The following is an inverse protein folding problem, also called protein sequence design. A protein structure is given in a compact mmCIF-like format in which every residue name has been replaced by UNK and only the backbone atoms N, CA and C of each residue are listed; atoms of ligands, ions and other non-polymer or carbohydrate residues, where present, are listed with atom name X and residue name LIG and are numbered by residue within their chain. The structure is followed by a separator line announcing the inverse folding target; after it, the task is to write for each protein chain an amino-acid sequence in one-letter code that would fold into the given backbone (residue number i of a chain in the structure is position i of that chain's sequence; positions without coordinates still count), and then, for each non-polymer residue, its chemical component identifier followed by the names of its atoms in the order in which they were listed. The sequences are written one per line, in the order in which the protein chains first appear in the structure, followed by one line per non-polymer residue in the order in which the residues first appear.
data_IF_738631187841
#
_entry.id   IF_738631187841
#
_cell.length_a   1.000
_cell.length_b   1.000
_cell.length_c   1.000
_cell.angle_alpha   90.00
_cell.angle_beta   90.00
_cell.angle_gamma   90.00
#
_symmetry.space_group_name_H-M   'P 1'
#
loop_
_entity.id
_entity.type
_entity.pdbx_description
1 polymer ?
#
# COMPACT_ATOMS: atom_id res chain seq x y z
N UNK A 1 -23.68 -0.46 60.85
CA UNK A 1 -22.64 0.34 61.62
C UNK A 1 -21.21 -0.03 61.03
N UNK A 2 -20.37 0.84 60.97
CA UNK A 2 -19.27 1.49 60.73
C UNK A 2 -18.87 1.41 58.99
N UNK A 3 -18.75 2.15 58.36
CA UNK A 3 -17.34 3.17 58.45
C UNK A 3 -16.11 3.00 57.22
N UNK A 4 -16.22 3.80 56.34
CA UNK A 4 -15.20 4.71 56.10
C UNK A 4 -13.24 3.71 55.00
N UNK A 5 -13.29 3.70 54.15
CA UNK A 5 -12.10 3.28 53.51
C UNK A 5 -12.16 4.45 52.19
N UNK A 6 -12.01 6.00 52.14
CA UNK A 6 -11.61 6.25 51.28
C UNK A 6 -10.16 6.16 51.57
N UNK A 7 -10.03 5.96 50.09
CA UNK A 7 -8.22 6.27 49.79
C UNK A 7 -8.41 7.09 48.33
N UNK A 8 -8.46 8.48 48.09
CA UNK A 8 -7.98 8.52 46.27
C UNK A 8 -6.80 8.68 46.24
N UNK A 9 -6.01 7.71 45.04
CA UNK A 9 -5.00 8.38 44.07
C UNK A 9 -5.08 7.92 42.66
N UNK A 10 -5.93 8.73 41.85
CA UNK A 10 -4.81 9.99 40.84
C UNK A 10 -3.98 9.38 39.95
N UNK A 11 -4.33 8.53 38.97
CA UNK A 11 -3.08 7.97 38.08
C UNK A 11 -3.74 8.63 36.84
N UNK A 12 -3.43 9.90 36.77
CA UNK A 12 -3.21 10.59 35.51
C UNK A 12 -3.79 9.63 34.45
N UNK A 13 -4.47 10.60 33.03
CA UNK A 13 -4.77 10.26 32.01
C UNK A 13 -3.31 10.45 31.08
N UNK A 14 -2.95 9.52 30.39
CA UNK A 14 -1.99 9.64 29.57
C UNK A 14 -2.27 8.58 28.26
N UNK A 15 -3.54 9.61 27.79
CA UNK A 15 -3.69 9.13 26.28
C UNK A 15 -2.78 9.50 25.44
N UNK A 16 -2.31 8.83 24.89
CA UNK A 16 -1.42 9.28 23.98
C UNK A 16 -2.11 9.50 22.46
N UNK A 17 -2.45 11.11 22.33
CA UNK A 17 -2.71 11.63 21.06
C UNK A 17 -1.83 11.17 20.52
N UNK A 18 -2.03 9.95 19.14
CA UNK A 18 -1.81 10.05 18.20
C UNK A 18 -2.43 10.63 17.33
N UNK A 19 -3.63 11.30 17.36
CA UNK A 19 -4.74 11.63 16.28
C UNK A 19 -4.47 13.06 15.75
N UNK A 20 -3.35 14.03 16.04
CA UNK A 20 -3.30 15.26 16.03
C UNK A 20 -1.72 15.99 15.28
N UNK A 21 -0.52 15.05 15.37
CA UNK A 21 0.65 15.73 14.97
C UNK A 21 0.48 15.28 13.77
N UNK A 22 0.41 16.34 12.43
CA UNK A 22 0.57 16.84 11.48
C UNK A 22 -0.06 17.60 10.51
N UNK A 23 -0.85 18.56 11.40
CA UNK A 23 -1.03 19.59 10.69
C UNK A 23 -0.27 20.99 10.67
N UNK A 24 0.58 21.38 9.63
CA UNK A 24 1.70 22.91 10.13
C UNK A 24 2.69 22.89 9.15
N UNK A 25 3.03 21.35 7.71
CA UNK A 25 3.60 21.79 7.26
C UNK A 25 3.26 20.87 6.11
N UNK A 26 3.70 21.63 4.79
CA UNK A 26 3.85 20.24 3.88
C UNK A 26 4.87 19.24 4.10
N UNK A 27 4.68 18.26 4.95
CA UNK A 27 5.06 16.80 5.56
C UNK A 27 5.30 16.45 3.88
N UNK A 28 6.54 16.00 3.85
CA UNK A 28 6.82 15.31 2.50
C UNK A 28 6.23 13.63 3.22
N UNK A 29 5.52 13.12 2.18
CA UNK A 29 5.03 11.72 2.45
C UNK A 29 5.97 11.20 2.95
N UNK A 30 5.86 10.24 4.34
CA UNK A 30 6.59 9.38 4.82
C UNK A 30 6.23 7.70 4.31
N UNK A 31 7.58 7.24 4.16
CA UNK A 31 7.06 5.60 3.71
C UNK A 31 5.91 5.23 4.61
N UNK A 32 5.58 5.38 6.24
CA UNK A 32 4.43 4.73 6.62
C UNK A 32 3.37 5.61 6.05
N UNK A 33 2.50 6.58 5.30
CA UNK A 33 2.29 7.43 5.30
C UNK A 33 1.54 6.54 3.94
N UNK A 34 2.60 6.33 2.84
CA UNK A 34 2.47 5.93 1.83
C UNK A 34 2.14 4.58 1.59
N UNK A 35 2.36 4.08 2.37
CA UNK A 35 2.00 2.23 2.58
C UNK A 35 0.52 2.47 2.89
N UNK A 36 -0.10 3.23 4.26
CA UNK A 36 -1.64 3.69 4.60
C UNK A 36 -2.29 4.18 3.27
N UNK A 37 -1.65 4.48 2.02
CA UNK A 37 -2.32 5.53 1.24
C UNK A 37 -2.48 4.58 0.46
N UNK A 38 -0.95 3.51 -0.34
CA UNK A 38 -1.68 2.68 -1.23
C UNK A 38 -2.64 1.65 -0.45
N UNK A 39 -2.53 1.02 0.76
CA UNK A 39 -3.43 0.33 1.34
C UNK A 39 -5.01 0.43 1.39
N UNK A 40 -5.48 1.93 1.49
CA UNK A 40 -6.28 2.37 1.56
C UNK A 40 -7.01 2.67 0.02
N UNK A 41 -5.81 2.83 -0.89
CA UNK A 41 -6.66 2.59 -2.76
C UNK A 41 -6.80 1.61 -3.18
N UNK A 42 -6.51 0.46 -2.98
CA UNK A 42 -6.81 -0.66 -3.00
C UNK A 42 -7.72 -1.41 -2.42
N UNK A 43 -8.20 -1.31 -0.85
CA UNK A 43 -9.11 -1.48 -0.01
C UNK A 43 -10.52 -0.51 -1.16
N UNK A 44 -10.51 0.60 -0.98
CA UNK A 44 -11.21 1.43 -1.79
C UNK A 44 -12.36 1.14 -3.12
N UNK A 45 -11.23 0.76 -3.99
CA UNK A 45 -11.20 1.11 -4.95
C UNK A 45 -11.89 2.55 -5.44
N UNK A 46 -11.25 3.70 -4.56
CA UNK A 46 -12.07 5.34 -4.43
C UNK A 46 -10.94 5.75 -5.31
N UNK A 47 -9.75 5.31 -5.39
CA UNK A 47 -8.14 6.53 -5.62
C UNK A 47 -7.99 6.25 -6.77
N UNK A 48 -8.67 6.11 -8.17
CA UNK A 48 -7.85 5.74 -9.40
C UNK A 48 -6.62 6.95 -9.51
N UNK A 49 -6.82 8.45 -9.06
CA UNK A 49 -6.07 9.07 -9.29
C UNK A 49 -4.54 8.85 -8.36
N UNK A 50 -4.36 7.95 -7.67
CA UNK A 50 -3.16 7.25 -6.90
C UNK A 50 -1.90 6.85 -7.89
N UNK A 51 -2.77 6.40 -9.18
CA UNK A 51 -1.42 5.73 -10.15
C UNK A 51 -1.14 7.44 -11.41
N UNK A 52 -0.01 7.35 -11.21
CA UNK A 52 1.00 8.12 -12.78
C UNK A 52 -0.25 8.16 -13.74
N UNK A 53 -0.15 9.22 -14.51
CA UNK A 53 -0.47 8.89 -15.62
C UNK A 53 -0.06 8.66 -16.50
N UNK A 54 1.39 8.22 -16.63
CA UNK A 54 2.80 7.45 -17.49
C UNK A 54 3.21 6.23 -16.41
N UNK A 55 2.15 5.49 -15.40
CA UNK A 55 2.76 4.15 -14.96
C UNK A 55 3.30 3.49 -16.09
N UNK A 56 4.39 3.17 -15.18
CA UNK A 56 5.42 1.77 -16.10
C UNK A 56 4.65 0.40 -15.39
N UNK A 57 3.89 -0.64 -16.73
CA UNK A 57 4.07 -1.62 -16.32
C UNK A 57 4.67 -2.58 -16.76
N UNK A 58 4.81 -3.70 -15.79
CA UNK A 58 5.75 -4.80 -16.45
C UNK A 58 5.29 -5.54 -17.63
N UNK A 59 5.85 -6.07 -18.14
CA UNK A 59 5.59 -6.80 -19.24
C UNK A 59 4.98 -8.18 -19.08
N UNK A 60 5.10 -8.89 -18.03
CA UNK A 60 4.37 -10.02 -17.34
C UNK A 60 3.25 -9.43 -16.85
N UNK A 61 2.89 -8.53 -16.03
CA UNK A 61 1.44 -7.90 -15.82
C UNK A 61 0.73 -7.34 -16.52
N UNK A 62 0.96 -7.02 -18.01
CA UNK A 62 0.39 -6.21 -19.22
C UNK A 62 -0.09 -7.61 -19.47
N UNK A 63 0.26 -8.32 -19.63
CA UNK A 63 -0.03 -9.99 -20.30
C UNK A 63 -0.96 -10.65 -19.81
N UNK A 64 -0.55 -10.44 -18.46
CA UNK A 64 -1.39 -11.40 -17.53
C UNK A 64 -3.14 -10.68 -17.70
N UNK A 65 -3.08 -9.57 -17.78
CA UNK A 65 -4.34 -8.52 -18.03
C UNK A 65 -4.66 -8.02 -19.17
N UNK A 66 -4.17 -8.52 -20.04
CA UNK A 66 -4.42 -8.16 -21.34
C UNK A 66 -4.87 -6.80 -22.19
N UNK A 67 -4.16 -5.98 -21.53
CA UNK A 67 -3.38 -4.61 -21.62
C UNK A 67 -2.93 -4.41 -22.89
N UNK A 68 -2.75 -3.03 -23.83
CA UNK A 68 -2.24 -2.59 -24.98
C UNK A 68 -0.73 -2.16 -24.46
N UNK A 69 0.14 -1.94 -25.28
CA UNK A 69 1.16 -1.51 -24.80
C UNK A 69 0.95 -0.17 -24.24
N UNK A 70 0.50 0.73 -24.72
CA UNK A 70 0.17 2.13 -24.36
C UNK A 70 -1.38 2.09 -23.50
N UNK A 71 -1.78 1.30 -22.68
CA UNK A 71 -2.83 1.53 -21.51
C UNK A 71 -2.49 2.41 -20.74
N UNK A 72 -2.91 3.45 -20.81
CA UNK A 72 -3.61 4.74 -19.46
C UNK A 72 -3.83 4.24 -17.76
N UNK A 73 -3.00 4.84 -17.26
CA UNK A 73 -3.41 4.69 -16.04
C UNK A 73 -4.44 4.53 -15.47
N UNK A 74 -5.88 5.17 -15.92
CA UNK A 74 -7.01 4.43 -15.54
C UNK A 74 -7.27 2.97 -15.75
N UNK A 75 -7.07 2.63 -17.12
CA UNK A 75 -7.18 1.30 -17.84
C UNK A 75 -6.10 0.23 -17.06
N UNK A 76 -4.92 0.64 -16.29
CA UNK A 76 -4.21 -0.32 -15.49
C UNK A 76 -5.01 -0.28 -13.94
N UNK A 77 -5.30 0.46 -13.74
CA UNK A 77 -5.68 0.98 -11.90
C UNK A 77 -7.29 -0.12 -11.88
N UNK A 78 -7.90 0.12 -13.59
CA UNK A 78 -9.45 -0.92 -13.17
C UNK A 78 -9.01 -2.48 -13.61
N UNK A 79 -7.99 -2.47 -14.26
CA UNK A 79 -7.46 -4.34 -14.11
C UNK A 79 -6.81 -4.79 -13.41
N UNK A 80 -6.28 -3.86 -12.24
CA UNK A 80 -5.64 -4.43 -11.44
C UNK A 80 -6.55 -4.69 -10.19
N UNK A 81 -7.85 -3.43 -10.14
CA UNK A 81 -8.83 -3.44 -9.10
C UNK A 81 -9.88 -4.75 -9.48
N UNK A 82 -9.79 -5.37 -10.76
CA UNK A 82 -10.47 -6.61 -11.47
C UNK A 82 -9.74 -7.94 -10.36
N UNK A 83 -8.33 -7.77 -10.24
CA UNK A 83 -7.70 -9.16 -9.82
C UNK A 83 -7.13 -9.41 -8.20
N UNK A 84 -7.91 -8.06 -7.41
CA UNK A 84 -7.40 -7.67 -6.45
C UNK A 84 -8.69 -7.26 -5.54
N UNK A 85 -9.87 -6.96 -6.26
CA UNK A 85 -11.13 -7.06 -6.00
C UNK A 85 -11.90 -7.99 -5.10
N UNK A 86 -12.41 -7.24 -3.88
CA UNK A 86 -13.23 -8.34 -2.90
C UNK A 86 -12.40 -9.54 -2.06
N UNK A 87 -10.82 -8.89 -2.51
CA UNK A 87 -9.81 -9.93 -1.75
C UNK A 87 -9.56 -8.61 -0.52
N UNK A 88 -8.85 -9.80 0.48
CA UNK A 88 -8.17 -8.68 1.33
C UNK A 88 -6.86 -8.26 1.00
N UNK A 89 -6.10 -6.99 0.78
CA UNK A 89 -4.94 -6.25 0.84
C UNK A 89 -4.27 -6.31 1.24
N UNK A 90 -2.95 -6.97 1.97
CA UNK A 90 -2.30 -6.38 2.76
C UNK A 90 -0.75 -5.60 1.92
N UNK A 91 -0.42 -4.86 1.97
CA UNK A 91 0.58 -3.98 1.70
C UNK A 91 2.19 -4.01 2.79
N UNK A 92 2.97 -4.38 2.29
CA UNK A 92 4.17 -4.58 2.92
C UNK A 92 5.21 -4.26 1.94
N UNK A 93 7.22 -3.75 2.73
CA UNK A 93 7.70 -3.66 1.74
C UNK A 93 8.25 -5.03 0.92
N UNK A 94 8.46 -4.44 -0.50
CA UNK A 94 8.54 -5.74 -0.85
C UNK A 94 10.20 -6.06 -0.60
N UNK A 95 10.37 -7.75 -1.00
CA UNK A 95 11.60 -8.17 -0.39
C UNK A 95 12.59 -8.02 -1.68
N UNK A 96 14.10 -8.26 -1.45
CA UNK A 96 14.59 -7.99 -2.57
C UNK A 96 14.43 -8.78 -3.73
N UNK A 97 14.37 -10.81 -3.26
CA UNK A 97 13.86 -11.36 -4.13
C UNK A 97 12.44 -10.97 -5.53
N UNK A 98 11.62 -10.42 -4.54
CA UNK A 98 10.43 -9.78 -5.51
C UNK A 98 10.44 -9.02 -6.14
N UNK A 99 11.56 -8.09 -5.56
CA UNK A 99 12.26 -6.36 -6.49
C UNK A 99 12.73 -6.81 -8.05
N UNK A 100 13.96 -7.97 -7.97
CA UNK A 100 14.32 -8.46 -9.05
C UNK A 100 13.74 -9.48 -9.59
N UNK A 101 12.69 -9.73 -9.04
CA UNK A 101 11.43 -11.28 -9.89
C UNK A 101 10.80 -10.11 -10.86
N UNK A 102 10.13 -8.95 -10.08
CA UNK A 102 9.51 -8.69 -11.10
C UNK A 102 9.95 -7.01 -12.11
N UNK A 103 11.29 -7.04 -12.46
CA UNK A 103 12.23 -6.24 -13.15
C UNK A 103 11.51 -4.87 -12.33
N UNK A 104 11.22 -4.79 -11.22
CA UNK A 104 11.18 -3.30 -10.99
C UNK A 104 12.61 -2.29 -10.66
N UNK A 105 12.18 -1.13 -11.38
CA UNK A 105 13.86 -0.32 -11.12
C UNK A 105 14.38 -0.19 -10.03
N UNK A 106 15.38 -0.19 -9.64
CA UNK A 106 16.47 -0.19 -8.38
C UNK A 106 15.38 0.80 -7.51
N UNK A 107 15.91 0.54 -5.99
CA UNK A 107 14.35 1.28 -5.09
C UNK A 107 15.74 2.62 -4.86
N UNK A 108 15.38 3.86 -5.01
CA UNK A 108 15.96 5.11 -4.71
C UNK A 108 15.31 5.35 -3.36
N UNK A 109 16.00 6.31 -2.79
CA UNK A 109 15.11 6.93 -1.68
C UNK A 109 13.98 7.51 -1.36
N UNK A 110 13.54 8.06 -2.38
CA UNK A 110 12.06 8.93 -2.92
C UNK A 110 11.14 8.07 -3.58
N UNK A 111 11.16 6.56 -3.74
CA UNK A 111 10.56 5.65 -4.45
C UNK A 111 10.68 4.21 -3.83
N UNK A 112 9.95 4.05 -2.42
CA UNK A 112 9.69 2.79 -1.90
C UNK A 112 9.06 1.95 -2.82
N UNK A 113 9.64 0.59 -2.77
CA UNK A 113 8.40 -0.26 -3.67
C UNK A 113 8.07 -1.54 -2.07
N UNK A 114 6.89 -1.33 -2.45
CA UNK A 114 6.09 -2.29 -1.62
C UNK A 114 5.41 -3.84 -2.52
N UNK A 115 5.15 -4.30 -1.56
CA UNK A 115 4.25 -5.46 -2.03
C UNK A 115 3.02 -5.06 -1.35
N UNK A 116 2.16 -5.70 -2.80
CA UNK A 116 0.21 -5.28 -2.01
C UNK A 116 -0.01 -6.86 -2.78
N UNK A 117 -0.16 -7.47 -1.23
CA UNK A 117 -0.82 -9.04 -1.24
C UNK A 117 -1.92 -8.98 -1.48
N UNK A 118 -3.10 -9.39 -2.57
CA UNK A 118 -4.68 -9.37 -2.37
C UNK A 118 -4.56 -10.89 -2.75
N UNK A 119 -4.69 -11.49 -1.90
CA UNK A 119 -5.19 -13.50 -1.27
C UNK A 119 -3.75 -14.37 -1.88
N UNK A 120 -4.09 -14.46 -3.08
CA UNK A 120 -3.57 -15.15 -4.34
C UNK A 120 -2.19 -14.47 -5.06
N UNK A 121 -2.57 -13.50 -5.13
CA UNK A 121 -2.06 -12.38 -6.27
C UNK A 121 -0.91 -11.44 -4.87
N UNK A 122 0.56 -11.09 -5.80
CA UNK A 122 0.84 -10.68 -5.32
C UNK A 122 1.58 -9.51 -6.31
N UNK A 123 1.41 -8.29 -6.02
CA UNK A 123 1.56 -7.16 -6.98
C UNK A 123 3.07 -6.33 -6.24
N UNK A 124 4.00 -5.77 -7.50
CA UNK A 124 4.70 -4.89 -6.72
C UNK A 124 4.51 -3.68 -7.11
N UNK A 125 4.45 -2.88 -6.62
CA UNK A 125 4.22 -1.12 -7.00
C UNK A 125 5.43 -0.54 -6.45
N UNK A 126 5.90 0.79 -7.05
CA UNK A 126 6.80 1.63 -6.96
C UNK A 126 5.93 2.55 -6.67
N UNK A 127 6.28 3.40 -5.58
CA UNK A 127 5.27 4.98 -4.78
C UNK A 127 6.11 5.58 -5.03
N UNK A 128 6.02 7.17 -5.89
CA UNK A 128 6.88 8.24 -5.52
C UNK A 128 6.32 9.21 -4.70
N UNK A 129 7.39 9.32 -3.69
CA UNK A 129 6.54 10.22 -2.00
C UNK A 129 6.86 11.65 -2.92
N UNK A 130 7.45 12.00 -4.01
CA UNK A 130 7.66 13.66 -4.46
C UNK A 130 6.21 13.52 -5.28
N UNK A 131 5.77 12.93 -5.99
CA UNK A 131 4.77 12.96 -6.73
C UNK A 131 2.97 12.58 -5.82
N UNK A 132 3.38 11.83 -5.13
CA UNK A 132 2.51 11.49 -4.13
C UNK A 132 1.69 10.08 -5.11
N UNK A 133 2.41 9.27 -5.79
CA UNK A 133 2.01 8.47 -7.14
C UNK A 133 2.17 7.55 -7.12
N UNK A 134 1.50 6.39 -7.78
CA UNK A 134 2.26 5.06 -8.27
C UNK A 134 3.11 5.02 -9.83
N UNK A 135 4.43 5.10 -9.62
CA UNK A 135 5.37 5.24 -10.54
C UNK A 135 5.06 4.11 -11.84
N UNK A 136 4.94 2.51 -11.10
CA UNK A 136 5.28 1.59 -11.24
C UNK A 136 4.75 0.51 -10.89
N UNK A 137 4.19 -0.58 -11.52
CA UNK A 137 3.40 -1.93 -11.23
C UNK A 137 3.95 -3.22 -11.97
N UNK A 138 4.24 -4.27 -11.29
CA UNK A 138 4.49 -5.81 -11.93
C UNK A 138 3.93 -6.84 -10.82
N UNK A 139 4.02 -7.55 -11.57
CA UNK A 139 3.68 -9.10 -10.57
C UNK A 139 5.56 -9.11 -10.61
N UNK A 140 5.22 -9.66 -9.30
CA UNK A 140 6.83 -10.51 -9.12
C UNK A 140 6.80 -11.88 -10.14
N UNK A 141 7.46 -11.81 -10.96
CA UNK A 141 7.58 -13.12 -11.92
C UNK A 141 6.81 -14.24 -11.16
N UNK A 142 5.96 -15.11 -11.99
CA UNK A 142 5.42 -16.53 -11.77
C UNK A 142 6.76 -17.39 -12.22
N UNK A 143 7.89 -17.32 -11.63
CA UNK A 143 8.31 -18.45 -11.10
C UNK A 143 7.60 -19.46 -11.69
N UNK A 144 7.12 -20.12 -12.38
CA UNK A 144 5.92 -20.94 -12.61
C UNK A 144 6.74 -21.65 -11.82
N UNK A 145 6.01 -22.05 -10.49
CA UNK A 145 6.21 -22.57 -9.06
C UNK A 145 6.77 -24.46 -9.22
N UNK A 146 7.97 -24.34 -9.59
CA UNK A 146 9.23 -25.43 -10.14
C UNK A 146 8.32 -26.10 -8.82
N UNK A 147 7.73 -27.23 -9.06
CA UNK A 147 7.41 -28.37 -7.92
C UNK A 147 8.52 -28.64 -7.65
N UNK A 148 8.14 -28.70 -6.10
CA UNK A 148 9.20 -28.86 -5.38
C UNK A 148 10.44 -29.51 -5.58
N UNK A 149 11.17 -29.50 -6.33
CA UNK A 149 12.60 -30.01 -6.89
C UNK A 149 12.83 -31.34 -5.87
N UNK A 150 11.92 -32.48 -5.95
CA UNK A 150 12.53 -33.09 -5.10
C UNK A 150 14.23 -33.81 -4.92
N UNK A 151 14.49 -33.60 -3.74
CA UNK A 151 16.48 -33.30 -3.92
C UNK A 151 16.83 -34.44 -4.95
N UNK A 152 17.51 -33.51 -5.48
CA UNK A 152 18.30 -35.20 -6.78
C UNK A 152 19.10 -35.92 -5.93
N UNK A 153 18.27 -37.05 -5.95
CA UNK A 153 18.56 -38.42 -5.55
C UNK A 153 20.69 -38.28 -5.78
N UNK A 154 21.15 -38.80 -5.35
CA UNK A 154 22.43 -38.21 -5.64
C UNK A 154 23.14 -39.12 -7.04
N UNK A 155 23.69 -38.76 -7.97
CA UNK A 155 24.28 -39.34 -9.11
C UNK A 155 25.05 -40.40 -8.50
N UNK A 156 24.28 -42.29 -9.02
CA UNK A 156 25.33 -43.06 -8.32
C UNK A 156 26.66 -42.49 -9.58
N UNK A 157 27.47 -42.63 -9.21
CA UNK A 157 28.86 -42.64 -10.47
C UNK A 157 29.04 -43.44 -11.28
N UNK A 158 28.33 -43.21 -12.32
CA UNK A 158 28.77 -43.72 -13.43
C UNK A 158 29.99 -43.01 -13.96
N UNK A 159 31.21 -44.20 -14.17
CA UNK A 159 32.29 -43.92 -15.09
C UNK A 159 32.07 -43.18 -16.36
N UNK A 160 33.03 -41.70 -16.10
CA UNK A 160 34.60 -41.61 -17.28
C UNK A 160 33.95 -42.47 -19.01
N UNK A 161 34.05 -41.55 -19.76
CA UNK A 161 34.96 -40.91 -21.27
C UNK A 161 33.93 -39.80 -22.17
N UNK A 162 34.74 -39.70 -23.13
CA UNK A 162 35.40 -39.02 -22.89
C UNK A 162 34.85 -37.65 -24.51
N UNK A 163 35.89 -36.26 -24.10
CA UNK A 163 35.56 -35.21 -25.06
C UNK A 163 35.41 -35.20 -26.47
N UNK A 164 34.50 -34.65 -26.98
CA UNK A 164 34.13 -34.16 -28.32
C UNK A 164 34.19 -33.14 -28.04
N UNK A 165 34.88 -32.01 -29.21
CA UNK A 165 34.90 -30.35 -29.46
C UNK A 165 34.35 -30.63 -30.78
N UNK A 166 33.76 -29.58 -30.88
CA UNK A 166 33.02 -29.15 -32.14
C UNK A 166 33.45 -26.93 -32.87
N UNK A 167 34.46 -27.07 -32.87
CA UNK A 167 35.03 -26.12 -33.98
C UNK A 167 33.63 -24.97 -34.64
N UNK A 168 33.76 -23.98 -34.41
CA UNK A 168 33.76 -23.18 -35.46
C UNK A 168 31.91 -22.47 -35.74
N UNK A 169 31.74 -21.30 -35.67
CA UNK A 169 30.70 -20.10 -36.43
C UNK A 169 30.86 -20.31 -37.79
N UNK A 170 29.24 -19.92 -38.10
CA UNK A 170 29.24 -18.61 -38.57
C UNK A 170 28.18 -17.51 -38.10
N UNK A 171 28.33 -16.25 -38.09
CA UNK A 171 27.49 -15.31 -38.38
C UNK A 171 26.80 -15.24 -40.01
N UNK A 172 25.27 -15.41 -39.73
CA UNK A 172 24.84 -14.95 -40.99
C UNK A 172 23.61 -13.19 -40.51
N UNK A 173 24.12 -12.23 -41.11
CA UNK A 173 23.47 -11.26 -41.48
C UNK A 173 21.79 -11.50 -41.89
N UNK A 174 20.23 -11.15 -41.11
CA UNK A 174 19.51 -10.85 -42.17
C UNK A 174 18.75 -10.04 -41.77
N UNK A 175 18.45 -8.44 -42.15
CA UNK A 175 17.60 -7.12 -42.71
C UNK A 175 16.60 -8.00 -43.06
N UNK A 176 15.10 -7.79 -42.59
CA UNK A 176 14.01 -7.46 -42.57
C UNK A 176 13.68 -6.64 -42.79
N UNK A 177 12.91 -6.04 -43.42
CA UNK A 177 12.42 -4.12 -43.65
C UNK A 177 10.99 -5.60 -44.58
N UNK A 178 9.68 -4.97 -43.60
CA UNK A 178 8.06 -5.28 -44.23
C UNK A 178 7.25 -4.74 -43.30
N UNK A 179 6.46 -3.94 -42.91
CA UNK A 179 5.79 -3.53 -44.31
C UNK A 179 4.64 -2.41 -43.54
N UNK A 180 4.26 -1.06 -44.03
CA UNK A 180 3.34 -0.17 -43.47
C UNK A 180 1.80 -1.04 -43.86
N UNK A 181 1.22 -1.18 -42.55
CA UNK A 181 -0.26 -1.44 -43.02
C UNK A 181 -1.54 -0.27 -42.75
N UNK A 182 -1.82 0.42 -43.78
CA UNK A 182 -2.70 1.05 -43.25
C UNK A 182 -4.18 0.95 -43.68
N UNK A 183 -4.78 1.25 -42.91
CA UNK A 183 -6.56 1.68 -42.59
C UNK A 183 -7.27 0.50 -41.66
N UNK A 184 -7.96 1.14 -40.95
CA UNK A 184 -9.27 0.88 -40.39
C UNK A 184 -10.13 2.07 -39.50
N UNK A 185 -10.89 2.65 -40.84
CA UNK A 185 -11.74 3.93 -40.27
C UNK A 185 -12.79 2.78 -39.42
N UNK A 186 -12.65 3.76 -38.34
CA UNK A 186 -13.70 3.51 -37.40
C UNK A 186 -14.59 4.79 -37.34
N UNK A 187 -15.65 4.50 -38.02
CA UNK A 187 -17.11 5.13 -37.86
C UNK A 187 -17.33 6.18 -36.46
N UNK A 188 -17.30 7.33 -36.96
CA UNK A 188 -17.27 8.79 -36.35
C UNK A 188 -18.70 8.52 -35.47
N UNK A 189 -19.10 8.15 -34.35
CA UNK A 189 -20.37 8.02 -33.59
C UNK A 189 -20.68 10.00 -33.22
N UNK A 190 -22.35 10.42 -33.53
CA UNK A 190 -22.59 11.95 -33.52
C UNK A 190 -22.42 11.92 -31.95
N UNK A 191 -22.12 13.17 -32.02
CA UNK A 191 -21.87 13.65 -30.28
C UNK A 191 -23.09 14.15 -30.21
N UNK A 192 -23.00 13.51 -28.63
CA UNK A 192 -24.63 13.57 -28.09
C UNK A 192 -24.66 15.34 -27.97
N UNK A 193 -26.15 15.27 -27.71
CA UNK A 193 -26.59 16.86 -27.61
C UNK A 193 -25.85 17.30 -26.77
N UNK A 194 -25.62 18.60 -26.69
CA UNK A 194 -25.09 19.86 -25.58
C UNK A 194 -26.37 19.82 -24.32
N UNK A 195 -25.42 19.01 -23.39
CA UNK A 195 -26.39 18.96 -22.00
C UNK A 195 -26.82 20.71 -22.07
N UNK A 196 -28.25 21.20 -21.67
CA UNK A 196 -28.47 22.31 -21.60
C UNK A 196 -27.72 22.57 -19.98
N UNK A 197 -27.64 23.86 -20.08
CA UNK A 197 -26.88 24.60 -18.60
C UNK A 197 -28.06 23.87 -17.58
N UNK A 198 -27.63 22.87 -16.35
CA UNK A 198 -28.57 23.03 -15.26
C UNK A 198 -28.00 24.32 -14.56
N UNK A 199 -29.16 24.97 -14.53
CA UNK A 199 -28.72 26.29 -13.16
C UNK A 199 -28.24 25.89 -12.13
N UNK A 200 -26.57 26.26 -11.60
CA UNK A 200 -25.93 25.82 -10.16
C UNK A 200 -26.82 26.56 -9.16
N UNK A 201 -27.51 25.78 -8.16
CA UNK A 201 -28.07 26.62 -7.10
C UNK A 201 -27.12 27.76 -6.85
N UNK A 202 -27.75 28.37 -6.43
CA UNK A 202 -26.39 29.68 -6.09
C UNK A 202 -26.22 28.82 -4.38
N UNK A 203 -24.96 29.41 -4.18
CA UNK A 203 -24.69 29.23 -3.17
C UNK A 203 -25.03 29.60 -1.88
N UNK A 204 -25.61 28.58 -0.70
CA UNK A 204 -25.98 29.37 0.58
C UNK A 204 -25.09 30.56 1.01
N UNK A 205 -25.30 31.35 1.68
CA UNK A 205 -24.22 32.35 2.54
C UNK A 205 -23.79 31.40 3.60
N UNK A 206 -22.60 30.95 3.69
CA UNK A 206 -21.84 30.02 4.93
C UNK A 206 -22.19 31.55 6.23
N UNK A 207 -22.52 30.54 7.01
CA UNK A 207 -22.31 31.32 8.67
C UNK A 207 -21.20 31.40 8.66
N UNK A 208 -21.03 33.22 9.64
CA UNK A 208 -20.31 33.93 9.60
C UNK A 208 -19.45 33.01 11.24
N UNK A 209 -18.54 32.18 11.07
CA UNK A 209 -17.79 31.56 12.33
C UNK A 209 -17.05 32.58 13.01
N UNK A 210 -17.89 32.98 14.21
CA UNK A 210 -17.12 33.91 15.31
C UNK A 210 -15.95 33.12 15.22
N UNK A 211 -14.41 34.13 15.59
CA UNK A 211 -13.12 33.74 15.36
C UNK A 211 -12.87 33.35 17.07
N UNK A 212 -13.03 31.65 17.47
CA UNK A 212 -12.85 31.56 18.94
C UNK A 212 -11.33 32.22 19.00
N UNK A 213 -11.29 32.60 20.11
CA UNK A 213 -9.94 33.27 20.72
C UNK A 213 -8.73 32.22 20.73
N UNK A 214 -8.01 32.04 20.24
CA UNK A 214 -6.42 31.22 20.13
C UNK A 214 -5.94 31.63 22.12
N UNK A 215 -6.24 30.79 22.87
CA UNK A 215 -5.91 30.56 24.28
C UNK A 215 -4.23 29.92 23.79
N UNK A 216 -3.15 30.59 23.50
CA UNK A 216 -1.54 30.29 23.15
C UNK A 216 -1.26 29.62 24.87
N UNK A 217 -1.06 28.28 25.18
CA UNK A 217 -0.56 27.57 25.73
C UNK A 217 1.40 27.68 25.78
N UNK A 218 1.49 28.83 26.69
CA UNK A 218 2.88 29.08 27.27
C UNK A 218 3.81 27.92 27.61
N UNK A 219 4.14 27.22 26.90
CA UNK A 219 5.40 25.83 27.52
C UNK A 219 6.45 26.28 27.54
N UNK A 220 7.14 26.06 29.17
CA UNK A 220 8.36 26.40 29.61
C UNK A 220 9.29 25.87 28.69
N UNK A 221 10.29 25.98 28.21
CA UNK A 221 11.67 26.24 27.73
C UNK A 221 12.28 25.64 28.82
N UNK A 222 12.91 24.04 28.60
CA UNK A 222 13.85 23.20 29.75
C UNK A 222 14.89 22.84 28.83
N UNK A 223 16.02 23.35 29.49
CA UNK A 223 17.70 23.37 29.26
C UNK A 223 18.29 22.05 28.32
N UNK A 224 19.30 22.44 27.88
CA UNK A 224 20.04 21.82 27.88
C UNK A 224 20.43 20.26 27.44
N UNK A 225 21.57 19.75 26.29
CA UNK A 225 21.90 18.30 26.08
C UNK A 225 22.81 18.12 26.24
N UNK A 226 22.89 16.72 27.25
CA UNK A 226 23.86 16.09 27.31
C UNK A 226 24.92 15.33 26.67
N UNK A 227 26.25 14.97 26.38
CA UNK A 227 26.97 14.85 25.81
C UNK A 227 26.64 13.25 25.32
N UNK A 228 27.07 12.03 24.12
CA UNK A 228 26.92 11.46 23.83
C UNK A 228 27.79 9.91 24.32
N UNK A 229 26.85 8.75 24.90
CA UNK A 229 28.05 7.83 24.97
C UNK A 229 28.40 6.53 24.28
N UNK A 230 29.05 5.82 23.28
CA UNK A 230 29.15 5.42 22.25
C UNK A 230 28.48 4.20 23.21
N UNK A 231 27.98 3.30 22.23
CA UNK A 231 27.46 1.64 22.20
C UNK A 231 28.17 0.48 21.72
N UNK A 232 28.27 -0.10 22.17
CA UNK A 232 28.83 -1.44 22.03
C UNK A 232 28.02 -2.26 21.28
N UNK A 233 28.60 -2.90 20.50
CA UNK A 233 27.15 -4.44 19.91
C UNK A 233 26.89 -5.39 20.73
N UNK A 234 25.14 -5.29 21.17
CA UNK A 234 24.69 -6.37 21.75
C UNK A 234 24.66 -7.14 20.38
N UNK A 235 24.60 -8.68 21.43
CA UNK A 235 24.22 -9.86 20.99
C UNK A 235 22.72 -10.70 20.67
N UNK A 236 22.37 -10.77 19.41
CA UNK A 236 20.50 -11.28 18.91
C UNK A 236 20.07 -11.90 20.14
N UNK A 237 19.24 -11.08 20.38
CA UNK A 237 18.59 -11.85 21.12
C UNK A 237 17.15 -12.55 20.21
N UNK A 238 16.05 -14.02 20.98
CA UNK A 238 15.68 -14.44 20.20
C UNK A 238 14.10 -14.03 19.94
N UNK A 239 13.41 -14.10 19.08
CA UNK A 239 12.45 -13.64 18.92
C UNK A 239 11.23 -14.03 19.58
N UNK A 240 10.90 -13.57 20.37
CA UNK A 240 9.37 -14.13 21.17
C UNK A 240 8.01 -13.74 20.35
N UNK A 241 7.51 -14.65 20.36
CA UNK A 241 6.34 -14.11 19.50
C UNK A 241 4.95 -13.69 19.76
N UNK A 242 5.06 -12.35 19.48
CA UNK A 242 3.87 -11.46 20.15
C UNK A 242 2.52 -11.68 20.11
N UNK A 243 2.57 -12.49 21.38
CA UNK A 243 1.12 -12.57 22.09
C UNK A 243 0.39 -11.33 21.77
N UNK A 244 -0.91 -11.41 20.85
CA UNK A 244 -2.20 -10.91 20.39
C UNK A 244 -2.23 -10.12 21.91
N UNK A 245 -2.25 -8.46 22.00
CA UNK A 245 -2.67 -8.14 23.41
C UNK A 245 -4.40 -8.45 23.76
N UNK A 246 -4.54 -9.34 24.68
CA UNK A 246 -5.81 -9.47 25.04
C UNK A 246 -6.38 -8.66 25.85
N UNK A 247 -7.50 -7.22 24.51
CA UNK A 247 -7.55 -6.53 25.52
C UNK A 247 -8.55 -6.59 26.35
N UNK A 248 -8.77 -6.53 27.25
CA UNK A 248 -9.47 -6.55 28.65
C UNK A 248 -11.44 -5.98 28.17
N UNK A 249 -12.30 -7.00 28.74
CA UNK A 249 -13.38 -6.95 28.40
C UNK A 249 -14.04 -5.65 28.80
N UNK A 250 -14.29 -4.63 27.15
CA UNK A 250 -14.99 -3.35 27.89
C UNK A 250 -16.35 -3.70 28.26
N UNK A 251 -16.70 -2.75 29.43
CA UNK A 251 -17.78 -2.85 29.53
C UNK A 251 -18.82 -1.98 29.28
N UNK A 252 -20.62 -2.00 29.82
CA UNK A 252 -21.17 -1.21 29.48
C UNK A 252 -21.39 -0.23 30.07
N UNK A 253 -20.71 1.02 29.74
CA UNK A 253 -20.99 2.51 29.94
C UNK A 253 -21.56 3.31 29.76
N UNK A 254 -22.99 3.09 29.55
CA UNK A 254 -23.76 4.05 28.94
C UNK A 254 -25.52 3.43 28.07
N UNK A 255 -26.25 4.07 28.20
CA UNK A 255 -27.33 3.85 27.26
C UNK A 255 -27.06 3.22 25.67
N UNK A 256 -27.66 2.47 25.50
CA UNK A 256 -27.80 2.18 24.23
C UNK A 256 -28.79 3.13 22.92
N UNK A 257 -27.96 3.43 22.04
CA UNK A 257 -27.93 4.88 21.03
C UNK A 257 -27.81 3.90 19.76
N UNK A 258 -28.74 4.32 19.07
CA UNK A 258 -28.70 3.37 17.41
C UNK A 258 -28.63 4.23 16.99
N UNK A 259 -27.19 4.27 16.15
CA UNK A 259 -27.13 5.28 15.24
C UNK A 259 -26.90 4.08 13.58
N UNK A 260 -27.00 5.14 12.58
CA UNK A 260 -26.84 4.39 10.94
C UNK A 260 -25.44 3.74 11.17
N UNK A 261 -24.54 4.47 12.45
CA UNK A 261 -22.80 3.14 12.08
C UNK A 261 -22.93 3.40 13.51
N UNK A 262 -22.89 2.22 13.82
CA UNK A 262 -22.69 1.60 15.58
C UNK A 262 -20.97 1.72 15.88
N UNK A 263 -20.43 2.24 16.63
CA UNK A 263 -19.12 1.76 17.47
C UNK A 263 -19.25 0.74 17.72
N UNK A 264 -18.31 0.30 18.19
CA UNK A 264 -18.20 -1.43 18.82
C UNK A 264 -18.45 -0.64 20.30
N UNK A 265 -18.35 -0.08 21.18
CA UNK A 265 -18.72 0.36 22.28
C UNK A 265 -20.18 0.71 22.29
N UNK A 266 -21.05 0.89 21.20
CA UNK A 266 -21.76 1.11 21.29
C UNK A 266 -23.13 -0.42 20.97
N UNK A 267 -22.26 -1.15 20.53
CA UNK A 267 -22.48 -2.91 20.16
C UNK A 267 -22.28 -3.31 21.75
N UNK A 268 -21.39 -3.31 22.64
CA UNK A 268 -21.24 -3.52 23.81
C UNK A 268 -22.07 -2.77 24.76
N UNK A 269 -22.85 -1.47 24.36
CA UNK A 269 -23.54 -1.01 25.43
C UNK A 269 -24.92 -1.44 24.91
N UNK A 270 -25.34 -1.74 23.83
CA UNK A 270 -26.60 -2.27 23.48
C UNK A 270 -27.08 -3.73 23.58
N UNK A 271 -25.65 -4.73 24.06
CA UNK A 271 -25.69 -6.03 24.80
C UNK A 271 -24.98 -7.22 23.46
N UNK A 272 -25.08 -5.95 22.25
CA UNK A 272 -24.12 -7.23 20.85
C UNK A 272 -22.97 -7.65 21.32
N UNK A 273 -22.81 -8.60 21.91
CA UNK A 273 -21.37 -9.36 22.27
C UNK A 273 -21.09 -9.49 20.42
N UNK A 274 -20.00 -9.11 20.21
CA UNK A 274 -19.03 -9.64 18.69
C UNK A 274 -18.81 -11.19 18.86
N UNK A 275 -19.26 -12.10 17.75
CA UNK A 275 -19.21 -13.21 17.92
C UNK A 275 -18.21 -13.44 17.66
#
# INVERSE_FOLDING_TARGET
MSLRSYLVIAAMAAAPAIAQQQQGAPQKTTEQQARSYVASAFITGAAPVIMSDKVIVSPSLRQHLGLGPDADGAAVYKAVMNITGGKQVTVRRAAADEISASEAPAPVSQQPIFAVEAGNSTLIVQYDLGHDNISFVGLPGAVATAAPVMAPVPPEKVADTPTVVPTAAPAVAATGTVAATTGTVVEKTPPPPPSAPVDAPKPAPMPEQKPLQVVEPSIPRATKPAPAVAVAPRPAQPVMMMQEPKLPPLKPNGPCVIKPVMSDQDLVNCGATPR
#
